data_IF_623412116388
#
_entry.id   IF_623412116388
#
_cell.length_a   1.000
_cell.length_b   1.000
_cell.length_c   1.000
_cell.angle_alpha   90.00
_cell.angle_beta   90.00
_cell.angle_gamma   90.00
#
_symmetry.space_group_name_H-M   'P 1'
#
loop_
_entity.id
_entity.type
_entity.pdbx_description
1 polymer ?
#
# COMPACT_ATOMS: atom_id res chain seq x y z
N UNK A 1 -10.78 6.74 -25.34
CA UNK A 1 -10.60 8.47 -24.86
C UNK A 1 -12.08 8.95 -24.36
N UNK A 2 -11.70 9.60 -23.49
CA UNK A 2 -12.34 10.80 -23.31
C UNK A 2 -12.53 12.31 -23.16
N UNK A 3 -13.66 12.50 -23.14
CA UNK A 3 -13.62 14.12 -23.63
C UNK A 3 -13.04 14.97 -22.29
N UNK A 4 -12.92 14.57 -20.97
CA UNK A 4 -11.98 14.90 -20.32
C UNK A 4 -10.38 14.94 -20.11
N UNK A 5 -10.03 14.46 -21.89
CA UNK A 5 -8.53 14.51 -22.22
C UNK A 5 -8.73 15.47 -23.16
N UNK A 6 -9.24 16.26 -23.58
CA UNK A 6 -9.57 16.95 -24.81
C UNK A 6 -8.72 18.11 -24.16
N UNK A 7 -8.60 19.10 -23.43
CA UNK A 7 -7.85 19.88 -22.82
C UNK A 7 -7.27 19.81 -21.90
N UNK A 8 -5.61 20.43 -22.03
CA UNK A 8 -4.52 20.45 -20.59
C UNK A 8 -5.20 20.72 -19.01
N UNK A 9 -5.19 20.59 -17.97
CA UNK A 9 -5.88 20.44 -16.91
C UNK A 9 -4.72 21.56 -15.96
N UNK A 10 -3.46 21.72 -16.46
CA UNK A 10 -2.81 22.14 -15.42
C UNK A 10 -2.74 22.95 -14.37
N UNK A 11 -2.02 22.69 -13.25
CA UNK A 11 -2.57 23.33 -11.97
C UNK A 11 -3.88 23.05 -11.29
N UNK A 12 -4.21 23.64 -10.31
CA UNK A 12 -5.35 22.91 -9.66
C UNK A 12 -6.64 23.77 -9.63
N UNK A 13 -7.87 23.38 -8.76
CA UNK A 13 -9.18 23.98 -9.06
C UNK A 13 -8.98 25.16 -8.45
N UNK A 14 -9.39 26.50 -9.93
CA UNK A 14 -9.64 27.19 -8.97
C UNK A 14 -8.36 28.15 -9.54
N UNK A 15 -7.14 27.63 -10.15
CA UNK A 15 -5.68 27.87 -10.33
C UNK A 15 -5.31 27.07 -11.10
N UNK A 16 -6.10 27.02 -12.53
CA UNK A 16 -5.62 26.79 -13.27
C UNK A 16 -4.74 27.11 -14.40
N UNK A 17 -3.71 26.70 -15.07
CA UNK A 17 -3.04 27.76 -16.09
C UNK A 17 -3.79 28.05 -17.42
N UNK A 18 -4.49 26.82 -17.80
CA UNK A 18 -5.34 27.25 -19.08
C UNK A 18 -6.84 27.78 -18.55
N UNK A 19 -7.33 28.36 -19.55
CA UNK A 19 -8.54 28.80 -19.16
C UNK A 19 -10.06 27.61 -19.56
N UNK A 20 -11.28 27.98 -19.15
CA UNK A 20 -12.15 26.85 -19.74
C UNK A 20 -12.18 25.71 -18.90
N UNK A 21 -11.90 25.52 -17.73
CA UNK A 21 -11.43 24.40 -16.76
C UNK A 21 -12.88 24.22 -15.40
N UNK A 22 -13.87 25.19 -15.59
CA UNK A 22 -15.02 24.81 -15.13
C UNK A 22 -15.41 23.25 -14.88
N UNK A 23 -15.59 22.78 -15.60
CA UNK A 23 -16.28 21.19 -15.11
C UNK A 23 -15.16 20.38 -14.43
N UNK A 24 -13.71 20.66 -14.88
CA UNK A 24 -12.49 20.08 -14.88
C UNK A 24 -11.95 20.12 -13.41
N UNK A 25 -12.65 21.48 -12.76
CA UNK A 25 -12.57 21.74 -11.63
C UNK A 25 -13.59 21.19 -10.35
N UNK A 26 -14.88 20.77 -10.99
CA UNK A 26 -16.09 20.21 -10.27
C UNK A 26 -15.54 18.78 -10.25
N UNK A 27 -14.67 18.03 -11.26
CA UNK A 27 -14.62 16.73 -11.31
C UNK A 27 -13.36 16.41 -10.19
N UNK A 28 -12.33 17.42 -10.32
CA UNK A 28 -11.29 17.22 -9.29
C UNK A 28 -11.58 17.91 -7.58
N UNK A 29 -12.34 18.69 -7.46
CA UNK A 29 -12.88 18.87 -6.15
C UNK A 29 -13.90 17.57 -5.81
N UNK A 30 -14.46 17.03 -6.58
CA UNK A 30 -15.20 16.26 -6.17
C UNK A 30 -14.61 14.90 -5.61
N UNK A 31 -13.37 14.61 -6.80
CA UNK A 31 -12.71 13.75 -6.04
C UNK A 31 -11.60 13.93 -4.79
N UNK A 32 -11.27 15.16 -4.57
CA UNK A 32 -10.45 15.91 -3.36
C UNK A 32 -11.92 15.60 -1.93
N UNK A 33 -12.67 16.01 -1.57
CA UNK A 33 -13.58 16.33 -0.56
C UNK A 33 -14.15 15.17 -0.70
N UNK A 34 -14.32 14.29 -1.79
CA UNK A 34 -14.68 12.50 -1.02
C UNK A 34 -13.52 11.72 -0.55
N UNK A 35 -12.11 11.90 -0.88
CA UNK A 35 -10.81 11.51 -0.66
C UNK A 35 -11.03 12.18 1.03
N UNK A 36 -11.32 13.33 1.23
CA UNK A 36 -10.86 13.75 2.49
C UNK A 36 -12.01 13.11 3.34
N UNK A 37 -13.15 13.36 2.90
CA UNK A 37 -14.05 12.76 3.96
C UNK A 37 -13.97 11.39 4.27
N UNK A 38 -13.41 10.07 3.02
CA UNK A 38 -13.07 8.83 3.09
C UNK A 38 -12.12 8.79 4.19
N UNK A 39 -10.97 9.44 4.70
CA UNK A 39 -10.11 9.20 5.24
C UNK A 39 -9.97 10.40 6.39
N UNK A 40 -10.52 10.87 7.03
CA UNK A 40 -10.71 12.28 7.93
C UNK A 40 -9.88 12.55 7.30
N UNK A 41 -8.99 13.32 6.32
CA UNK A 41 -7.93 14.12 5.65
C UNK A 41 -8.25 15.53 5.80
N UNK A 42 -7.66 16.64 6.15
CA UNK A 42 -7.94 17.91 5.55
C UNK A 42 -7.60 18.87 4.51
N UNK A 43 -6.50 18.02 3.55
CA UNK A 43 -6.17 18.29 2.27
C UNK A 43 -5.74 17.09 1.75
N UNK A 44 -6.34 16.97 0.04
CA UNK A 44 -5.81 15.59 -0.61
C UNK A 44 -5.47 16.17 -1.96
N UNK A 45 -4.49 15.71 -2.34
CA UNK A 45 -3.58 15.76 -3.61
C UNK A 45 -3.90 14.42 -4.26
N UNK A 46 -5.00 14.35 -5.39
CA UNK A 46 -5.47 13.46 -6.28
C UNK A 46 -4.98 13.38 -7.67
N UNK A 47 -4.06 13.92 -7.80
CA UNK A 47 -3.24 13.96 -9.52
C UNK A 47 -2.20 12.68 -9.98
N UNK A 48 -1.03 12.56 -8.41
CA UNK A 48 -0.73 11.41 -8.37
C UNK A 48 -0.88 10.41 -9.79
N UNK A 49 0.05 9.87 -10.24
CA UNK A 49 -0.75 8.90 -11.41
C UNK A 49 -0.15 7.46 -10.88
N UNK A 50 0.17 7.11 -9.72
CA UNK A 50 0.21 6.07 -9.16
C UNK A 50 0.75 6.13 -7.99
N UNK A 51 0.91 5.23 -7.18
CA UNK A 51 1.76 4.77 -5.70
C UNK A 51 3.10 5.23 -5.46
N UNK A 52 3.99 5.30 -6.61
CA UNK A 52 5.29 5.77 -6.82
C UNK A 52 5.77 6.75 -6.94
N UNK A 53 4.83 7.56 -8.07
CA UNK A 53 4.83 8.94 -8.19
C UNK A 53 4.24 9.59 -6.81
N UNK A 54 3.30 9.42 -6.16
CA UNK A 54 2.84 9.86 -4.84
C UNK A 54 3.70 9.79 -4.08
N UNK A 55 4.48 9.05 -3.45
CA UNK A 55 5.48 8.58 -2.52
C UNK A 55 7.05 9.95 -3.06
N UNK A 56 7.14 9.55 -4.51
CA UNK A 56 8.17 10.27 -4.50
C UNK A 56 8.02 11.87 -4.43
N UNK A 57 6.69 12.40 -5.29
CA UNK A 57 6.33 13.66 -5.07
C UNK A 57 6.31 13.92 -3.27
N UNK A 58 6.22 12.96 -2.58
CA UNK A 58 6.13 13.36 -1.61
C UNK A 58 7.57 13.83 -0.45
N UNK A 59 8.40 12.83 -1.06
CA UNK A 59 9.81 13.12 -0.34
C UNK A 59 10.53 14.21 -1.31
N UNK A 60 10.06 14.74 -2.83
CA UNK A 60 10.60 15.75 -3.17
C UNK A 60 9.80 17.26 -2.44
N UNK A 61 8.99 16.96 -2.17
CA UNK A 61 8.12 18.04 -1.04
C UNK A 61 8.42 18.00 0.00
N UNK A 62 9.24 17.08 0.79
CA UNK A 62 9.51 17.62 2.16
C UNK A 62 10.88 17.74 2.46
N UNK A 63 11.94 17.02 1.14
CA UNK A 63 13.44 17.02 1.40
C UNK A 63 14.03 17.25 0.46
N UNK A 64 15.56 17.41 1.06
CA UNK A 64 16.60 18.24 0.06
C UNK A 64 17.26 16.73 -0.47
N UNK A 65 18.41 16.98 -1.41
CA UNK A 65 19.65 15.61 -1.84
C UNK A 65 20.11 15.09 -0.44
N UNK A 66 20.56 14.51 -0.06
CA UNK A 66 20.95 13.66 1.42
C UNK A 66 20.62 13.52 2.12
N UNK A 67 19.37 13.84 2.17
CA UNK A 67 18.18 13.98 3.08
C UNK A 67 17.82 12.43 3.86
N UNK A 68 17.91 11.70 5.15
CA UNK A 68 17.18 10.19 4.98
C UNK A 68 16.32 10.27 5.39
N UNK A 69 15.62 8.79 5.40
CA UNK A 69 14.38 8.57 5.36
C UNK A 69 14.78 7.08 6.08
N UNK A 70 13.64 6.90 6.58
CA UNK A 70 13.95 5.40 7.56
C UNK A 70 12.83 5.12 7.05
N UNK A 71 12.41 3.34 6.47
CA UNK A 71 11.54 2.90 5.97
C UNK A 71 11.72 1.28 6.11
N UNK A 72 10.54 0.48 5.65
CA UNK A 72 10.32 -0.78 5.88
C UNK A 72 11.25 -1.52 4.60
N UNK A 73 12.32 -2.23 5.12
CA UNK A 73 12.72 -3.34 4.16
C UNK A 73 12.18 -4.01 3.06
N UNK A 74 12.49 -3.67 1.96
CA UNK A 74 11.57 -5.16 0.82
C UNK A 74 11.62 -6.18 1.31
N UNK A 75 12.96 -7.22 1.58
CA UNK A 75 12.59 -8.50 2.00
C UNK A 75 11.95 -8.35 3.44
N UNK A 76 11.36 -7.76 4.05
CA UNK A 76 10.37 -7.81 5.05
C UNK A 76 9.01 -7.31 5.30
N UNK A 77 9.08 -6.88 3.21
CA UNK A 77 7.05 -6.54 3.18
C UNK A 77 7.35 -5.02 2.92
N UNK A 78 8.27 -4.24 3.03
CA UNK A 78 8.53 -3.01 2.62
C UNK A 78 8.36 -2.68 0.87
N UNK A 79 8.17 -1.82 0.30
CA UNK A 79 7.84 -1.36 -1.15
C UNK A 79 9.39 -0.85 -1.23
N UNK A 80 9.68 -0.95 -3.24
CA UNK A 80 10.57 -0.37 -3.79
C UNK A 80 10.76 1.18 -3.51
N UNK A 81 9.85 1.80 -3.41
CA UNK A 81 9.66 3.40 -2.97
C UNK A 81 10.18 3.55 -1.43
N UNK A 82 10.43 2.26 -0.61
CA UNK A 82 11.01 2.61 0.71
C UNK A 82 12.67 2.61 0.98
N UNK A 83 13.01 2.62 0.09
CA UNK A 83 14.70 2.53 -0.34
C UNK A 83 15.58 1.67 -0.76
N UNK A 84 14.78 0.88 -1.94
CA UNK A 84 15.51 -0.52 -2.52
C UNK A 84 16.23 0.03 -3.32
N UNK A 85 17.76 -0.24 -2.97
CA UNK A 85 19.07 0.11 -4.08
C UNK A 85 19.12 0.24 -5.40
N UNK A 86 17.76 -0.30 -6.25
CA UNK A 86 17.32 -0.57 -7.74
C UNK A 86 16.95 0.67 -8.06
N UNK A 87 15.98 1.68 -7.21
CA UNK A 87 15.65 2.43 -7.35
C UNK A 87 15.73 4.05 -7.68
N UNK A 88 16.03 4.99 -8.24
CA UNK A 88 16.79 6.38 -8.32
C UNK A 88 17.00 6.95 -7.54
N UNK A 89 15.79 6.89 -6.22
CA UNK A 89 15.41 7.50 -4.93
C UNK A 89 17.19 7.22 -3.99
N UNK A 90 17.70 5.91 -3.76
CA UNK A 90 19.04 6.05 -3.44
C UNK A 90 20.22 6.76 -3.70
N UNK A 91 19.74 7.29 -4.93
CA UNK A 91 20.89 7.98 -5.64
C UNK A 91 20.45 9.78 -5.36
N UNK A 92 19.56 9.52 -4.28
CA UNK A 92 19.18 11.27 -4.18
C UNK A 92 19.07 11.47 -2.63
N UNK A 93 18.47 10.10 -2.24
CA UNK A 93 18.25 10.01 -0.41
C UNK A 93 19.01 9.01 0.45
N UNK A 94 18.86 9.13 1.57
CA UNK A 94 19.73 8.12 2.37
C UNK A 94 18.88 7.23 2.76
N UNK A 95 18.65 5.93 2.76
CA UNK A 95 17.25 5.43 2.94
C UNK A 95 18.14 4.28 4.61
N UNK A 96 17.53 4.26 5.59
CA UNK A 96 17.71 3.46 6.56
C UNK A 96 16.47 2.56 6.48
N UNK A 97 16.48 1.44 6.99
CA UNK A 97 15.62 -0.02 6.79
C UNK A 97 15.26 -0.89 8.29
N UNK A 98 14.18 -0.51 8.99
CA UNK A 98 13.91 -1.04 9.66
C UNK A 98 13.41 -3.00 9.24
N UNK A 99 13.02 -4.07 10.14
CA UNK A 99 12.86 -5.11 10.09
C UNK A 99 12.11 -5.45 10.87
N UNK A 100 11.64 -6.98 10.02
CA UNK A 100 10.65 -7.72 11.73
C UNK A 100 11.95 -8.16 12.07
N UNK A 101 11.68 -8.43 13.51
CA UNK A 101 12.73 -8.99 14.95
C UNK A 101 11.93 -10.28 14.75
N UNK A 102 10.88 -10.44 14.75
CA UNK A 102 10.94 -12.39 14.74
C UNK A 102 9.58 -12.20 13.20
N UNK A 103 10.16 -12.95 12.43
CA UNK A 103 9.20 -13.20 11.00
C UNK A 103 8.31 -14.34 11.59
N UNK A 104 7.88 -15.13 12.14
CA UNK A 104 6.69 -15.94 12.43
C UNK A 104 5.62 -15.31 13.28
N UNK A 105 6.37 -14.46 14.16
CA UNK A 105 5.19 -13.48 14.74
C UNK A 105 5.04 -12.11 14.10
N UNK A 106 5.59 -11.68 13.03
CA UNK A 106 5.60 -10.14 12.58
C UNK A 106 5.83 -8.93 13.32
N UNK A 107 6.47 -9.52 14.50
CA UNK A 107 6.91 -8.39 15.61
C UNK A 107 8.22 -7.42 15.30
N UNK A 108 7.83 -6.24 15.12
CA UNK A 108 8.88 -5.14 15.11
C UNK A 108 9.47 -4.64 16.03
N UNK A 109 11.13 -4.74 16.51
CA UNK A 109 11.54 -3.96 17.19
C UNK A 109 11.77 -2.55 16.76
N UNK A 110 10.76 -1.68 18.17
CA UNK A 110 10.51 -0.72 18.05
C UNK A 110 11.65 0.12 18.81
N UNK A 111 12.11 -0.90 19.89
CA UNK A 111 13.43 0.16 20.83
C UNK A 111 14.56 0.35 20.03
N UNK A 112 14.44 -1.37 19.24
CA UNK A 112 15.69 -0.84 18.39
C UNK A 112 15.97 0.59 17.29
N UNK A 113 14.68 0.22 16.37
CA UNK A 113 13.76 1.55 15.58
C UNK A 113 14.05 2.41 16.15
N UNK A 114 13.66 2.81 17.47
CA UNK A 114 14.15 4.50 18.34
C UNK A 114 16.08 4.35 17.92
N UNK A 115 16.36 3.53 18.45
CA UNK A 115 17.95 3.74 18.80
C UNK A 115 18.32 4.21 17.45
N UNK A 116 18.26 3.36 16.38
CA UNK A 116 18.72 3.86 14.84
C UNK A 116 18.18 4.98 14.40
N UNK A 117 16.46 5.66 14.82
CA UNK A 117 16.23 6.80 13.90
C UNK A 117 16.83 7.82 14.82
N UNK A 118 17.58 7.77 16.35
CA UNK A 118 18.43 8.52 17.03
C UNK A 118 19.91 8.71 16.57
N UNK A 119 20.25 7.63 16.42
CA UNK A 119 21.42 7.54 15.60
C UNK A 119 21.40 8.47 13.82
N UNK A 120 21.10 8.17 13.59
CA UNK A 120 20.70 8.84 11.70
C UNK A 120 20.01 9.72 11.86
N UNK A 121 18.92 10.26 12.86
CA UNK A 121 18.20 11.42 12.93
C UNK A 121 17.15 11.48 11.17
N UNK A 122 16.65 10.86 11.10
CA UNK A 122 15.63 10.37 9.27
C UNK A 122 14.69 11.68 8.97
N UNK A 123 14.49 12.48 8.53
CA UNK A 123 13.34 13.39 8.20
C UNK A 123 11.77 12.62 8.41
N UNK A 124 12.11 11.86 7.93
CA UNK A 124 10.80 10.96 7.11
C UNK A 124 10.62 9.74 8.32
N UNK A 125 9.95 9.54 8.83
CA UNK A 125 9.41 8.17 9.28
C UNK A 125 8.39 7.10 8.72
N UNK A 126 8.75 6.50 7.63
CA UNK A 126 7.53 5.86 6.89
C UNK A 126 7.42 4.15 6.96
N UNK A 127 6.19 4.54 7.46
CA UNK A 127 5.50 3.30 7.59
C UNK A 127 4.79 2.56 6.76
N UNK A 128 3.90 1.56 6.38
CA UNK A 128 3.83 0.57 5.49
C UNK A 128 4.65 -0.36 4.56
N UNK A 129 3.91 -1.26 3.88
CA UNK A 129 4.29 -1.95 3.05
C UNK A 129 3.30 -2.47 2.00
N UNK A 130 4.06 -3.70 1.67
CA UNK A 130 3.49 -4.06 -0.05
C UNK A 130 3.08 -5.68 0.29
N UNK A 131 3.90 -6.42 1.34
CA UNK A 131 3.83 -7.81 1.48
C UNK A 131 3.93 -8.12 3.20
N UNK A 132 3.62 -7.16 4.11
CA UNK A 132 3.41 -7.39 5.69
C UNK A 132 1.74 -7.89 5.98
N UNK A 133 1.75 -9.22 6.71
CA UNK A 133 0.36 -9.43 6.41
C UNK A 133 -0.29 -8.91 7.95
N UNK A 134 0.45 -8.44 8.72
CA UNK A 134 0.45 -7.75 10.16
C UNK A 134 -0.20 -6.38 10.24
N UNK A 135 -0.82 -5.49 11.61
CA UNK A 135 -0.91 -4.71 11.76
C UNK A 135 0.49 -3.96 12.76
N UNK A 136 0.56 -2.47 11.69
CA UNK A 136 1.85 -1.70 12.69
C UNK A 136 1.43 -1.39 13.98
N UNK A 137 2.41 -0.63 14.93
CA UNK A 137 1.56 -0.21 16.67
C UNK A 137 2.45 1.15 15.48
N UNK A 138 0.67 1.48 15.08
CA UNK A 138 0.43 3.10 15.03
C UNK A 138 1.03 4.35 15.96
N UNK A 139 0.68 4.17 17.64
CA UNK A 139 1.18 5.05 18.01
C UNK A 139 2.74 5.10 18.38
N UNK A 140 3.75 3.91 18.53
CA UNK A 140 4.95 3.48 18.60
C UNK A 140 5.68 4.27 17.20
N UNK A 141 5.16 4.17 16.29
CA UNK A 141 5.61 5.01 14.91
C UNK A 141 5.75 6.12 15.26
N UNK A 142 4.33 6.91 15.58
CA UNK A 142 4.50 8.57 15.83
C UNK A 142 4.84 8.57 16.84
N UNK A 143 5.19 7.53 18.24
CA UNK A 143 6.03 8.56 19.22
C UNK A 143 7.27 8.48 18.80
N UNK A 144 8.38 7.26 17.87
CA UNK A 144 9.49 7.41 17.51
C UNK A 144 9.46 8.68 16.58
N UNK A 145 8.71 8.98 15.76
CA UNK A 145 8.99 9.96 14.50
C UNK A 145 9.29 11.35 15.27
N UNK A 146 8.04 11.36 16.68
CA UNK A 146 8.17 12.70 17.07
C UNK A 146 9.27 13.19 18.15
N UNK A 147 9.75 12.15 18.92
CA UNK A 147 10.60 12.37 19.75
C UNK A 147 12.33 12.60 18.66
N UNK A 148 12.47 11.84 17.65
CA UNK A 148 13.89 12.32 16.99
C UNK A 148 12.89 13.72 15.92
N UNK A 149 12.28 14.26 15.68
CA UNK A 149 11.73 15.53 15.34
C UNK A 149 11.43 14.74 13.44
N UNK A 150 11.32 13.43 13.53
CA UNK A 150 10.86 13.39 11.49
C UNK A 150 9.18 13.62 11.68
N UNK A 151 8.90 13.87 10.14
CA UNK A 151 7.57 13.41 9.97
C UNK A 151 6.87 11.86 9.64
N UNK A 152 6.19 11.94 10.68
CA UNK A 152 5.71 10.41 10.50
C UNK A 152 4.10 10.51 9.41
N UNK A 153 4.91 9.74 8.16
CA UNK A 153 4.54 9.34 6.78
C UNK A 153 3.65 7.80 6.86
N UNK A 154 2.48 7.22 6.37
CA UNK A 154 2.14 5.77 6.06
C UNK A 154 2.00 5.72 4.71
N UNK A 155 2.70 4.93 4.22
CA UNK A 155 2.31 4.41 2.84
C UNK A 155 1.14 3.29 2.76
N UNK A 156 -0.34 3.47 2.67
CA UNK A 156 -1.70 2.88 2.83
C UNK A 156 -1.55 1.91 1.49
N UNK A 157 -1.49 1.83 0.74
CA UNK A 157 -1.69 1.29 -0.58
C UNK A 157 -2.24 0.34 -0.72
N UNK A 158 -2.13 -0.81 0.10
CA UNK A 158 -2.42 -1.69 0.22
C UNK A 158 -3.54 -1.86 1.09
N UNK A 159 -3.83 -1.00 2.10
CA UNK A 159 -5.09 -1.10 2.98
C UNK A 159 -6.05 -0.34 3.11
N UNK A 160 -5.91 1.10 1.92
CA UNK A 160 -6.33 1.79 1.49
C UNK A 160 -8.05 1.50 1.68
N UNK A 161 -8.60 0.44 1.11
CA UNK A 161 -9.45 0.55 1.16
C UNK A 161 -10.05 -0.45 2.72
N UNK A 162 -9.27 -0.91 3.30
CA UNK A 162 -9.50 -1.71 4.85
C UNK A 162 -10.19 -0.16 5.41
N UNK A 163 -8.86 0.73 5.65
CA UNK A 163 -9.40 1.73 6.00
C UNK A 163 -10.44 2.89 5.78
N UNK A 164 -10.93 2.59 4.61
CA UNK A 164 -12.02 3.44 3.96
C UNK A 164 -13.18 2.57 4.49
N UNK A 165 -13.21 1.53 4.39
CA UNK A 165 -14.68 0.43 4.93
C UNK A 165 -14.78 -0.34 6.54
N UNK A 166 -13.91 1.07 7.51
CA UNK A 166 -13.20 0.95 8.64
C UNK A 166 -13.06 -0.35 9.48
N UNK A 167 -12.31 -1.12 8.47
CA UNK A 167 -12.23 -2.76 8.86
C UNK A 167 -10.73 -2.52 9.70
N UNK A 168 -9.85 -1.62 9.33
CA UNK A 168 -8.39 -1.49 10.31
C UNK A 168 -8.80 -0.19 10.90
N UNK A 169 -7.92 0.26 11.88
CA UNK A 169 -7.51 1.76 12.06
C UNK A 169 -7.16 2.65 11.19
N UNK A 170 -7.66 3.76 11.66
CA UNK A 170 -6.88 4.77 10.34
C UNK A 170 -5.79 5.43 11.01
N UNK A 171 -4.44 5.49 10.11
CA UNK A 171 -3.36 5.92 10.79
C UNK A 171 -3.40 7.71 11.10
N UNK A 172 -4.33 8.25 10.53
CA UNK A 172 -4.53 10.15 11.23
C UNK A 172 -5.30 9.65 12.56
N UNK A 173 -5.95 9.05 12.98
CA UNK A 173 -6.14 9.06 13.86
C UNK A 173 -5.15 8.45 15.42
N UNK A 174 -4.29 8.51 15.08
CA UNK A 174 -2.84 7.86 15.92
C UNK A 174 -1.73 8.94 15.71
N UNK A 175 -2.22 10.24 14.68
CA UNK A 175 -1.02 11.04 14.62
C UNK A 175 -0.12 11.14 13.39
N UNK A 176 -0.31 11.03 12.32
CA UNK A 176 0.47 10.37 11.21
C UNK A 176 -0.03 12.13 10.47
N UNK A 177 1.53 12.64 9.66
CA UNK A 177 0.97 13.49 9.30
C UNK A 177 0.24 13.69 7.71
N UNK A 178 0.95 12.46 7.04
CA UNK A 178 0.47 11.99 5.33
C UNK A 178 -0.08 10.52 5.62
N UNK A 179 -0.83 10.61 5.11
CA UNK A 179 -0.84 8.99 3.91
C UNK A 179 -0.84 9.10 2.24
N UNK A 180 0.36 8.64 1.69
CA UNK A 180 0.45 8.14 0.55
C UNK A 180 -0.05 6.61 0.20
N UNK A 181 -1.21 6.70 -0.53
CA UNK A 181 -1.96 5.19 -1.29
C UNK A 181 -2.21 5.47 -2.81
N UNK A 182 -2.40 4.05 -3.36
CA UNK A 182 -2.79 3.75 -4.33
C UNK A 182 -4.72 4.25 -4.53
N UNK A 183 -5.29 4.11 -5.49
CA UNK A 183 -6.45 3.84 -5.80
C UNK A 183 -6.92 2.58 -6.12
N UNK A 184 -6.12 1.65 -6.95
CA UNK A 184 -6.61 0.30 -7.61
C UNK A 184 -6.32 -1.02 -7.24
N UNK A 185 -6.30 -0.84 -5.74
CA UNK A 185 -5.60 -2.20 -4.71
C UNK A 185 -7.05 -2.60 -4.18
N UNK A 186 -6.62 -2.34 -2.66
CA UNK A 186 -7.82 -2.74 -1.73
C UNK A 186 -9.01 -1.54 -1.76
N UNK A 187 -8.72 -0.64 -2.32
CA UNK A 187 -9.90 1.08 -2.61
C UNK A 187 -10.62 0.50 -3.94
N UNK A 188 -10.18 -0.30 -4.35
CA UNK A 188 -10.87 -0.81 -5.82
C UNK A 188 -11.35 -0.10 -7.19
N UNK A 189 -10.55 1.29 -6.95
CA UNK A 189 -10.53 1.82 -7.93
C UNK A 189 -9.59 2.17 -9.16
N UNK A 190 -9.37 2.99 -10.11
CA UNK A 190 -8.91 2.98 -11.22
C UNK A 190 -7.13 3.02 -10.48
N UNK A 191 -6.33 2.98 -11.62
CA UNK A 191 -5.15 3.24 -11.69
C UNK A 191 -4.74 4.43 -11.77
N UNK A 192 -4.07 4.47 -10.28
CA UNK A 192 -3.51 5.87 -9.62
C UNK A 192 -2.99 6.18 -8.42
N UNK A 193 -2.51 7.38 -8.18
CA UNK A 193 -1.76 7.81 -6.82
C UNK A 193 -3.10 8.60 -6.05
N UNK A 194 -2.82 8.77 -4.54
CA UNK A 194 -3.10 10.00 -4.24
C UNK A 194 -2.02 10.54 -2.82
N UNK A 195 -2.47 11.35 -2.00
CA UNK A 195 -1.66 11.82 -1.46
C UNK A 195 -2.57 12.59 -0.35
N UNK A 196 -2.43 12.08 1.16
CA UNK A 196 -3.48 13.01 1.92
C UNK A 196 -2.81 13.35 3.07
N UNK A 197 -2.72 15.00 3.84
CA UNK A 197 -2.45 15.58 4.52
C UNK A 197 -3.34 15.33 5.77
N UNK A 198 -3.10 15.38 7.02
CA UNK A 198 -4.17 15.53 8.18
C UNK A 198 -4.59 16.89 8.36
N UNK A 199 -3.83 18.39 8.72
CA UNK A 199 -4.15 19.13 9.34
C UNK A 199 -3.16 20.02 8.85
N UNK A 200 -1.75 19.66 7.76
CA UNK A 200 -0.83 20.83 8.11
C UNK A 200 -1.11 21.45 6.51
N UNK A 201 -1.64 22.64 6.48
CA UNK A 201 -1.93 23.70 5.21
C UNK A 201 -0.71 23.18 4.23
N UNK A 202 0.71 23.89 5.19
CA UNK A 202 1.84 24.29 4.83
C UNK A 202 2.77 23.10 4.47
N UNK A 203 2.49 21.69 4.87
CA UNK A 203 2.81 20.49 3.80
C UNK A 203 2.11 20.35 2.73
N UNK A 204 0.41 20.32 3.20
CA UNK A 204 0.01 20.12 1.49
C UNK A 204 0.27 20.88 0.78
N UNK A 205 0.45 22.50 0.47
CA UNK A 205 1.00 23.52 -0.58
C UNK A 205 2.33 22.93 -0.57
N UNK A 206 3.47 22.42 -0.12
CA UNK A 206 4.62 22.16 -0.82
C UNK A 206 4.59 20.56 -1.62
N UNK A 207 3.27 19.66 -1.66
CA UNK A 207 2.85 18.41 -1.97
C UNK A 207 2.66 18.81 -3.21
N UNK A 208 2.02 19.89 -3.45
CA UNK A 208 0.67 20.11 -4.53
C UNK A 208 1.57 20.89 -5.31
N UNK A 209 2.83 21.89 -5.06
CA UNK A 209 4.37 22.32 -5.61
C UNK A 209 4.81 20.92 -6.33
N UNK A 210 5.21 19.98 -5.70
CA UNK A 210 5.86 19.14 -6.15
C UNK A 210 5.19 18.69 -6.71
N UNK A 211 4.34 18.31 -6.86
CA UNK A 211 3.07 17.35 -7.85
C UNK A 211 3.50 17.70 -8.91
N UNK A 212 2.73 19.18 -9.05
CA UNK A 212 2.55 20.35 -9.95
C UNK A 212 2.81 21.58 -9.57
N UNK A 213 4.26 22.01 -10.55
CA UNK A 213 4.78 21.68 -11.63
C UNK A 213 6.19 20.67 -11.34
N UNK A 214 6.07 20.61 -10.36
CA UNK A 214 7.61 19.75 -9.80
C UNK A 214 7.63 18.39 -11.06
N UNK A 215 6.94 17.59 -10.68
CA UNK A 215 6.99 16.05 -11.19
C UNK A 215 6.21 15.59 -12.29
N UNK A 216 5.10 15.84 -12.38
CA UNK A 216 3.90 15.88 -13.47
C UNK A 216 3.34 17.24 -14.45
N UNK A 217 2.77 17.01 -15.45
CA UNK A 217 2.46 18.16 -16.09
C UNK A 217 1.11 18.37 -15.86
N UNK A 218 0.35 17.82 -16.96
CA UNK A 218 -1.28 18.19 -17.33
C UNK A 218 -1.94 16.58 -16.40
N UNK A 219 -2.63 16.65 -15.20
CA UNK A 219 -3.51 15.39 -14.37
C UNK A 219 -4.18 14.94 -16.19
N UNK A 220 -4.28 13.54 -15.31
CA UNK A 220 -5.02 12.72 -16.05
C UNK A 220 -6.67 12.70 -15.60
N UNK A 221 -7.61 13.99 -15.80
CA UNK A 221 -8.70 14.29 -15.64
C UNK A 221 -9.60 12.84 -15.32
N UNK A 222 -9.23 11.94 -17.06
CA UNK A 222 -10.38 11.18 -16.89
C UNK A 222 -10.48 9.78 -15.50
N UNK A 223 -8.69 10.05 -15.18
CA UNK A 223 -8.32 8.70 -14.10
C UNK A 223 -9.09 9.88 -12.69
N UNK A 224 -8.74 11.10 -12.60
CA UNK A 224 -9.59 11.69 -11.25
C UNK A 224 -10.94 11.50 -11.31
N UNK A 225 -11.60 11.70 -12.18
CA UNK A 225 -12.75 11.35 -12.58
C UNK A 225 -13.08 10.15 -11.94
N UNK A 226 -12.60 8.99 -12.35
CA UNK A 226 -12.64 7.41 -11.92
C UNK A 226 -12.73 7.50 -10.51
N UNK A 227 -11.67 8.20 -9.75
CA UNK A 227 -11.63 8.26 -8.29
C UNK A 227 -12.95 8.98 -7.66
N UNK A 228 -12.86 9.94 -8.48
CA UNK A 228 -14.18 10.47 -8.05
C UNK A 228 -15.55 9.49 -8.02
N UNK A 229 -15.56 8.87 -8.52
CA UNK A 229 -16.60 7.63 -8.39
C UNK A 229 -16.04 6.88 -7.46
N UNK A 230 -14.63 6.05 -7.85
CA UNK A 230 -14.90 4.94 -6.35
C UNK A 230 -14.57 5.28 -5.24
N UNK A 231 -14.45 6.88 -4.89
CA UNK A 231 -14.41 7.10 -3.80
C UNK A 231 -15.79 7.66 -2.93
N UNK A 232 -16.84 7.96 -3.93
CA UNK A 232 -18.17 7.92 -3.85
C UNK A 232 -18.79 6.54 -3.18
N UNK A 233 -18.49 5.46 -3.71
CA UNK A 233 -18.84 3.66 -3.84
C UNK A 233 -18.16 3.61 -2.45
N UNK A 234 -17.08 3.87 -2.21
CA UNK A 234 -16.21 3.74 -0.72
C UNK A 234 -16.84 4.39 0.07
N UNK A 235 -17.49 5.15 0.14
CA UNK A 235 -18.32 6.15 0.96
C UNK A 235 -19.63 5.52 1.48
N UNK A 236 -20.68 4.35 0.23
CA UNK A 236 -21.57 3.84 0.69
C UNK A 236 -21.27 2.61 1.83
N UNK A 237 -22.33 2.06 2.91
CA UNK A 237 -21.80 1.35 3.43
C UNK A 237 -21.83 -0.07 3.36
N UNK A 238 -22.20 0.00 2.60
CA UNK A 238 -21.83 -1.76 1.37
C UNK A 238 -19.98 -1.79 1.77
N UNK A 239 -19.96 -0.56 1.33
CA UNK A 239 -18.15 -0.73 1.30
C UNK A 239 -17.45 -1.06 2.46
N UNK A 240 -18.06 -0.92 4.30
CA UNK A 240 -17.54 -1.48 4.95
C UNK A 240 -18.01 -2.78 5.41
N UNK A 241 -19.20 -3.82 4.84
CA UNK A 241 -19.17 -4.99 4.86
C UNK A 241 -18.23 -5.97 3.82
N UNK A 242 -17.82 -5.28 2.47
CA UNK A 242 -16.62 -5.75 1.47
C UNK A 242 -15.47 -5.41 2.07
N UNK A 243 -14.84 -4.89 2.93
CA UNK A 243 -13.76 -4.47 3.61
C UNK A 243 -13.66 -5.66 4.65
N UNK A 244 -14.70 -6.12 5.63
CA UNK A 244 -14.42 -6.99 6.79
C UNK A 244 -14.46 -8.43 6.11
N UNK A 245 -15.18 -8.50 5.41
CA UNK A 245 -15.84 -9.60 4.27
C UNK A 245 -13.61 -10.19 3.41
N UNK A 246 -13.42 -9.09 3.41
CA UNK A 246 -12.44 -9.01 2.38
C UNK A 246 -10.86 -9.48 3.53
N UNK A 247 -10.98 -9.43 4.87
CA UNK A 247 -10.03 -9.80 5.94
C UNK A 247 -10.60 -11.53 6.51
N UNK A 248 -11.63 -11.58 6.56
CA UNK A 248 -12.40 -12.77 6.83
C UNK A 248 -12.22 -13.43 6.40
N UNK A 249 -12.60 -13.47 4.61
CA UNK A 249 -11.93 -14.35 3.56
C UNK A 249 -10.24 -14.70 3.70
N UNK A 250 -9.08 -13.60 3.84
CA UNK A 250 -8.00 -13.79 3.88
C UNK A 250 -7.82 -14.21 5.21
N UNK A 251 -8.06 -14.91 6.47
CA UNK A 251 -8.24 -15.32 7.38
C UNK A 251 -8.84 -16.76 6.89
N UNK A 252 -9.57 -16.75 6.06
CA UNK A 252 -10.06 -18.39 6.69
C UNK A 252 -9.37 -19.23 5.20
N UNK A 253 -8.58 -18.39 4.46
CA UNK A 253 -7.11 -19.47 3.53
C UNK A 253 -6.00 -19.46 4.49
N UNK A 254 -5.81 -18.60 5.17
CA UNK A 254 -4.31 -18.61 6.02
C UNK A 254 -5.29 -19.85 6.96
N UNK A 255 -6.10 -20.07 7.48
CA UNK A 255 -6.42 -21.07 8.29
C UNK A 255 -6.27 -22.35 8.06
N UNK A 256 -6.67 -22.66 6.75
CA UNK A 256 -6.51 -23.81 5.98
C UNK A 256 -5.06 -24.35 5.50
N UNK A 257 -3.95 -23.14 5.14
CA UNK A 257 -2.50 -23.32 5.35
C UNK A 257 -2.16 -23.94 6.50
N UNK A 258 -2.35 -22.93 7.65
CA UNK A 258 -2.28 -23.33 8.77
C UNK A 258 -2.52 -24.78 9.27
N UNK A 259 -3.56 -24.98 8.95
CA UNK A 259 -3.65 -26.42 9.32
C UNK A 259 -3.63 -27.36 8.72
N UNK A 260 -3.04 -27.92 7.43
CA UNK A 260 -1.58 -28.05 6.50
C UNK A 260 -0.59 -28.08 6.51
N UNK A 261 0.12 -27.66 7.87
CA UNK A 261 1.51 -27.72 8.39
C UNK A 261 2.30 -26.53 7.54
N UNK A 262 1.57 -25.46 6.84
CA UNK A 262 2.16 -24.82 5.94
C UNK A 262 2.95 -23.41 6.98
N UNK A 263 3.82 -23.00 6.52
CA UNK A 263 4.64 -22.11 7.07
C UNK A 263 4.31 -20.35 6.44
N UNK A 264 3.38 -19.84 7.32
CA UNK A 264 2.88 -18.40 6.65
C UNK A 264 3.99 -17.51 7.38
N UNK A 265 4.66 -16.75 6.82
CA UNK A 265 5.61 -15.33 7.44
C UNK A 265 4.19 -14.42 8.12
N UNK A 266 4.67 -14.50 9.14
CA UNK A 266 3.98 -13.54 10.27
C UNK A 266 3.10 -14.82 10.99
N UNK A 267 3.09 -15.82 11.11
CA UNK A 267 2.27 -16.99 11.47
C UNK A 267 0.81 -16.74 11.24
N UNK A 268 0.22 -16.05 9.87
CA UNK A 268 -1.29 -16.18 9.44
C UNK A 268 -1.27 -14.49 8.52
N UNK A 269 -2.50 -13.99 9.01
CA UNK A 269 -2.93 -12.56 8.79
C UNK A 269 -3.72 -11.98 9.34
N UNK A 270 -3.53 -10.53 9.46
CA UNK A 270 -4.80 -10.00 10.01
C UNK A 270 -4.90 -8.45 8.85
N UNK A 271 -4.78 -8.91 7.70
CA UNK A 271 -5.45 -8.09 6.86
C UNK A 271 -5.81 -8.99 5.48
N UNK A 272 -6.17 -8.22 4.00
CA UNK A 272 -6.22 -9.07 2.63
C UNK A 272 -5.25 -9.76 2.53
N UNK A 273 -4.16 -10.23 2.51
CA UNK A 273 -3.02 -10.23 2.17
C UNK A 273 -2.58 -11.89 3.24
N UNK A 274 -2.37 -12.98 2.28
CA UNK A 274 -1.44 -14.63 3.05
C UNK A 274 0.09 -14.55 2.40
N UNK A 275 1.10 -14.40 2.95
CA UNK A 275 2.75 -14.69 2.20
C UNK A 275 2.76 -16.22 3.18
N UNK A 276 2.83 -16.76 2.02
CA UNK A 276 3.57 -18.67 2.30
C UNK A 276 4.76 -18.70 1.90
N UNK A 277 5.17 -19.58 2.86
CA UNK A 277 6.94 -19.62 2.56
C UNK A 277 6.90 -21.19 1.62
N UNK A 278 6.54 -21.72 0.65
CA UNK A 278 6.42 -22.80 -0.22
C UNK A 278 7.27 -23.89 -0.30
N UNK A 279 8.73 -23.02 -0.60
CA UNK A 279 9.71 -23.67 -0.22
C UNK A 279 9.60 -24.49 1.14
N UNK A 280 9.61 -23.95 2.01
CA UNK A 280 9.64 -24.87 3.51
C UNK A 280 8.75 -25.79 3.69
N UNK A 281 7.57 -25.54 2.90
CA UNK A 281 6.70 -26.35 3.27
C UNK A 281 6.24 -27.72 2.04
N UNK A 282 6.19 -27.03 0.79
CA UNK A 282 6.13 -28.50 -0.13
C UNK A 282 7.22 -28.13 -0.85
N UNK A 283 8.60 -27.73 -0.73
CA UNK A 283 9.91 -27.92 -1.47
C UNK A 283 9.86 -27.95 -2.97
N UNK A 284 8.89 -26.09 -2.92
CA UNK A 284 8.82 -26.04 -4.76
C UNK A 284 9.02 -24.64 -4.19
N UNK A 285 9.55 -24.05 -5.46
CA UNK A 285 9.75 -22.51 -5.34
C UNK A 285 8.78 -21.78 -5.36
N UNK A 286 9.01 -20.70 -5.15
CA UNK A 286 7.53 -19.85 -5.65
C UNK A 286 7.66 -19.44 -6.90
N UNK A 287 8.76 -19.02 -7.95
CA UNK A 287 8.19 -19.25 -9.41
C UNK A 287 7.79 -20.63 -9.46
N UNK A 288 8.16 -21.60 -9.77
CA UNK A 288 7.41 -22.82 -9.77
C UNK A 288 6.03 -23.26 -8.91
N UNK A 289 6.17 -22.46 -8.19
CA UNK A 289 4.44 -22.69 -7.67
C UNK A 289 3.43 -21.36 -8.39
N UNK A 290 3.91 -20.56 -8.56
CA UNK A 290 2.71 -19.39 -9.17
C UNK A 290 2.63 -20.14 -10.51
N UNK A 291 3.29 -20.15 -11.25
CA UNK A 291 3.54 -20.97 -12.65
C UNK A 291 2.30 -22.14 -12.57
N UNK A 292 2.53 -23.29 -11.64
CA UNK A 292 1.08 -24.21 -11.49
C UNK A 292 0.43 -23.44 -11.20
N UNK A 293 -0.02 -22.65 -10.48
CA UNK A 293 -1.22 -22.20 -10.03
C UNK A 293 -1.52 -21.41 -10.95
N UNK A 294 -1.56 -21.07 -11.74
CA UNK A 294 -1.24 -20.23 -12.92
C UNK A 294 -1.99 -21.00 -14.03
N UNK A 295 -1.64 -22.35 -14.13
CA UNK A 295 -1.99 -23.28 -14.79
C UNK A 295 -3.32 -23.76 -14.44
N UNK A 296 -3.30 -23.99 -13.29
CA UNK A 296 -5.01 -24.54 -12.81
C UNK A 296 -5.50 -23.15 -12.60
N UNK A 297 -5.55 -22.10 -13.04
CA UNK A 297 -6.44 -20.89 -12.74
C UNK A 297 -6.29 -20.26 -11.92
N UNK A 298 -5.46 -20.52 -11.19
CA UNK A 298 -5.03 -19.41 -9.70
C UNK A 298 -3.98 -18.34 -9.85
N UNK A 299 -4.39 -17.08 -10.10
CA UNK A 299 -3.60 -16.06 -10.40
C UNK A 299 -3.19 -15.39 -8.80
N UNK A 300 -1.55 -16.12 -8.96
CA UNK A 300 -1.00 -15.23 -7.85
C UNK A 300 0.32 -14.66 -7.96
N UNK A 301 1.09 -14.21 -7.36
CA UNK A 301 2.63 -13.67 -7.60
C UNK A 301 3.56 -14.68 -6.32
N UNK A 302 5.00 -15.34 -6.77
CA UNK A 302 5.63 -15.30 -6.07
C UNK A 302 6.49 -14.17 -5.49
N UNK A 303 6.72 -14.32 -4.33
CA UNK A 303 7.00 -13.00 -3.44
C UNK A 303 8.42 -13.62 -2.63
N UNK A 304 9.37 -13.09 -2.58
CA UNK A 304 10.36 -12.68 -1.51
C UNK A 304 9.81 -13.09 -0.28
N UNK A 305 10.26 -13.59 0.96
CA UNK A 305 10.25 -13.87 2.56
C UNK A 305 10.78 -12.83 2.99
N UNK A 306 11.04 -13.18 4.35
CA UNK A 306 11.71 -12.55 5.29
C UNK A 306 13.14 -13.64 5.55
N UNK A 307 14.32 -12.89 5.58
CA UNK A 307 15.67 -13.43 5.36
C UNK A 307 15.70 -14.99 4.10
N UNK A 308 15.00 -14.81 3.08
CA UNK A 308 14.69 -15.37 2.15
C UNK A 308 16.52 -16.04 1.55
N UNK A 309 16.98 -17.35 1.62
CA UNK A 309 17.52 -17.83 1.11
C UNK A 309 17.58 -18.30 -0.32
N UNK A 310 16.56 -17.61 -0.79
CA UNK A 310 16.46 -17.79 -2.33
C UNK A 310 17.19 -16.76 -3.29
N UNK A 311 16.92 -16.48 -4.49
CA UNK A 311 17.38 -15.27 -5.26
C UNK A 311 16.00 -14.85 -5.69
N UNK A 312 15.99 -13.47 -5.70
CA UNK A 312 14.97 -12.65 -5.74
C UNK A 312 13.82 -13.10 -7.05
N UNK A 313 14.46 -13.64 -8.13
CA UNK A 313 13.91 -13.93 -9.24
C UNK A 313 13.38 -15.48 -9.46
N UNK A 314 13.49 -16.06 -8.25
CA UNK A 314 12.97 -17.43 -7.47
C UNK A 314 12.83 -17.86 -6.18
N UNK A 315 12.00 -16.60 -5.42
CA UNK A 315 12.19 -16.94 -3.63
C UNK A 315 10.82 -18.37 -3.32
N UNK A 316 11.26 -17.70 -1.97
CA UNK A 316 10.66 -19.02 -1.41
C UNK A 316 9.37 -19.03 -1.08
N UNK A 317 8.91 -17.72 -1.45
CA UNK A 317 7.63 -17.48 -1.26
C UNK A 317 6.15 -17.24 -2.44
N UNK A 318 5.23 -17.53 -1.93
CA UNK A 318 4.12 -16.79 -3.09
C UNK A 318 2.91 -15.83 -1.96
N UNK A 319 2.49 -14.81 -2.39
CA UNK A 319 1.78 -14.04 -2.12
C UNK A 319 0.31 -13.63 -3.28
N UNK A 320 -0.53 -14.16 -2.11
CA UNK A 320 -2.01 -14.15 -1.91
C UNK A 320 -2.89 -12.92 -1.29
N UNK A 321 -4.05 -12.91 -2.16
CA UNK A 321 -4.97 -12.35 -1.12
C UNK A 321 -6.22 -12.13 -1.60
N UNK A 322 -7.63 -11.65 -1.33
CA UNK A 322 -8.98 -12.26 -1.22
C UNK A 322 -9.78 -10.81 -1.63
N UNK A 323 -9.03 -9.63 -2.18
CA UNK A 323 -10.02 -8.19 -2.51
C UNK A 323 -10.73 -8.92 -3.92
N UNK A 324 -9.89 -8.82 -4.72
CA UNK A 324 -10.78 -9.58 -6.30
C UNK A 324 -11.80 -10.57 -5.78
N UNK A 325 -11.57 -11.75 -5.14
CA UNK A 325 -12.23 -12.56 -5.22
C UNK A 325 -13.60 -12.32 -4.13
N UNK A 326 -13.64 -11.32 -3.40
CA UNK A 326 -14.39 -11.00 -2.46
C UNK A 326 -15.24 -10.26 -2.83
N UNK A 327 -14.93 -9.24 -3.87
CA UNK A 327 -15.67 -8.74 -5.35
C UNK A 327 -16.19 -9.55 -5.84
N UNK A 328 -16.47 -10.77 -6.50
CA UNK A 328 -16.99 -11.24 -7.12
C UNK A 328 -17.59 -12.24 -6.37
N UNK A 329 -17.88 -12.11 -5.04
CA UNK A 329 -18.59 -12.29 -4.25
C UNK A 329 -18.77 -14.05 -3.22
N UNK A 330 -17.13 -14.07 -3.70
CA UNK A 330 -16.63 -15.11 -2.43
C UNK A 330 -16.68 -14.50 -0.71
N UNK A 331 -16.74 -15.67 -0.36
CA UNK A 331 -17.21 -15.90 1.08
C UNK A 331 -16.19 -16.53 1.73
N UNK A 332 -16.17 -16.84 3.05
CA UNK A 332 -15.57 -17.63 3.58
C UNK A 332 -15.14 -19.41 3.24
N UNK A 333 -16.39 -20.20 2.58
CA UNK A 333 -16.32 -21.12 2.79
C UNK A 333 -15.77 -21.01 1.17
N UNK A 334 -15.79 -20.59 0.10
CA UNK A 334 -15.40 -20.45 -0.94
C UNK A 334 -13.92 -19.78 -0.99
N UNK A 335 -13.43 -19.38 -0.15
CA UNK A 335 -12.42 -18.82 0.33
C UNK A 335 -11.15 -20.23 1.01
N UNK A 336 -11.89 -20.88 1.67
CA UNK A 336 -11.75 -21.79 2.07
C UNK A 336 -11.11 -23.28 1.19
N UNK A 337 -12.53 -23.74 0.03
CA UNK A 337 -11.97 -24.28 -0.99
C UNK A 337 -11.44 -24.14 -1.89
N UNK A 338 -10.78 -22.81 -2.59
CA UNK A 338 -9.56 -22.48 -2.63
C UNK A 338 -8.24 -22.41 -2.44
N UNK A 339 -8.06 -22.65 -1.15
CA UNK A 339 -7.25 -22.47 -0.01
C UNK A 339 -6.94 -24.10 -0.29
N UNK A 340 -7.56 -24.93 -0.23
CA UNK A 340 -7.40 -26.61 -0.07
C UNK A 340 -7.33 -26.88 -1.89
N UNK A 341 -7.65 -26.26 -2.89
CA UNK A 341 -7.78 -26.27 -4.24
C UNK A 341 -5.77 -26.29 -4.31
N UNK A 342 -5.67 -24.42 -3.73
CA UNK A 342 -4.03 -24.61 -3.92
C UNK A 342 -2.93 -25.39 -3.44
N UNK A 343 -3.63 -26.21 -2.31
CA UNK A 343 -2.51 -27.06 -1.28
C UNK A 343 -2.66 -28.46 -2.20
N UNK A 344 -3.58 -29.08 -2.67
CA UNK A 344 -3.67 -29.73 -3.19
C UNK A 344 -2.69 -29.96 -5.06
N UNK A 345 -2.95 -28.35 -5.67
CA UNK A 345 -1.90 -28.28 -6.77
C UNK A 345 -0.35 -28.23 -6.43
N UNK A 346 -0.09 -27.73 -5.60
CA UNK A 346 0.87 -27.86 -4.99
C UNK A 346 1.37 -29.04 -4.63
N UNK A 347 0.87 -29.74 -3.87
CA UNK A 347 1.37 -31.63 -3.43
C UNK A 347 0.98 -32.23 -4.55
N UNK A 348 0.31 -32.27 -5.59
CA UNK A 348 0.17 -33.29 -6.61
C UNK A 348 0.78 -32.55 -7.96
N UNK A 349 1.94 -31.53 -7.58
CA UNK A 349 2.57 -31.40 -9.03
C UNK A 349 3.42 -32.16 -10.03
N UNK A 350 3.30 -33.39 -9.47
CA UNK A 350 4.26 -34.37 -10.44
C UNK A 350 3.01 -35.74 -11.05
N UNK A 351 1.82 -35.38 -10.91
CA UNK A 351 0.68 -36.45 -11.20
C UNK A 351 0.27 -35.48 -12.38
#
# INVERSE_FOLDING_TARGET
SSVLTNKYAEGYPGKRYYGGQTYTDIVEDLARERAKKLFGAKYANVQPHAGAPANVGMYFALLEPGDTIMGMDLSHGGHLTHGHPVTYLTKIFNFIRYKMKNVDTGEIDYDEMLAVAKEHKPKILLAGYSAYPRELDYQKFVDIAREVGAIPVMDVAHIAGLIAGKAVKNPFDYGFDIMTTTTHKTLRGPRGGMILTRENEELAKKIDKSIFPGLQGGPLMNTIAAKAVCFKEALDPSFETYAKNVITNAKAMADVFLADGARLITGGTSNHLVLADVWTSYQISGGDAEKLLDEAGITLNKNSIADDTRKPMDPSGIRFGTPAITTRGFNEKDCTRVAELMIEVLKKRDE
#
